data_IF_208126204964
#
_entry.id   IF_208126204964
#
_cell.length_a   1.000
_cell.length_b   1.000
_cell.length_c   1.000
_cell.angle_alpha   90.00
_cell.angle_beta   90.00
_cell.angle_gamma   90.00
#
_symmetry.space_group_name_H-M   'P 1'
#
loop_
_entity.id
_entity.type
_entity.pdbx_description
1 polymer ?
#
# COMPACT_ATOMS: atom_id res chain seq x y z
N UNK A 1 8.63 11.35 5.51
CA UNK A 1 7.50 10.17 5.80
C UNK A 1 6.67 9.26 4.70
N UNK A 2 7.45 8.83 3.64
CA UNK A 2 7.15 8.28 2.63
C UNK A 2 8.56 7.45 2.22
N UNK A 3 7.83 5.83 1.87
CA UNK A 3 9.02 4.64 1.88
C UNK A 3 8.21 3.98 1.01
N UNK A 4 9.13 3.33 0.31
CA UNK A 4 8.76 2.25 -1.01
C UNK A 4 8.99 0.69 -0.27
N UNK A 5 8.01 0.13 -0.13
CA UNK A 5 7.78 -0.92 0.48
C UNK A 5 7.70 -2.00 -0.58
N UNK A 6 7.70 -2.67 -1.92
CA UNK A 6 7.64 -3.31 -2.81
C UNK A 6 7.18 -3.17 -4.22
N UNK A 7 7.14 -3.87 -5.27
CA UNK A 7 6.76 -3.69 -6.40
C UNK A 7 6.41 -4.88 -7.48
N UNK A 8 5.31 -4.85 -8.25
CA UNK A 8 4.91 -6.19 -8.60
C UNK A 8 4.02 -6.06 -9.84
N UNK A 9 4.96 -6.81 -10.97
CA UNK A 9 3.99 -6.76 -11.87
C UNK A 9 3.01 -7.43 -12.58
N UNK A 10 1.54 -7.15 -12.14
CA UNK A 10 0.50 -8.02 -12.17
C UNK A 10 0.17 -8.24 -13.87
N UNK A 11 0.01 -9.23 -14.19
CA UNK A 11 -0.28 -9.84 -15.58
C UNK A 11 -1.98 -9.19 -16.21
N UNK A 12 -2.31 -9.49 -17.09
CA UNK A 12 -3.91 -9.37 -17.80
C UNK A 12 -4.52 -10.02 -17.28
N UNK A 13 -5.55 -9.35 -16.96
CA UNK A 13 -6.68 -10.04 -16.00
C UNK A 13 -6.67 -9.84 -14.37
N UNK A 14 -6.41 -10.90 -13.81
CA UNK A 14 -6.50 -10.96 -12.48
C UNK A 14 -5.37 -10.94 -11.09
N UNK A 15 -5.13 -10.04 -10.57
CA UNK A 15 -3.96 -9.74 -9.62
C UNK A 15 -4.76 -9.33 -8.01
N UNK A 16 -3.92 -10.21 -7.14
CA UNK A 16 -4.53 -9.70 -6.00
C UNK A 16 -3.25 -9.13 -4.63
N UNK A 17 -3.32 -8.53 -4.44
CA UNK A 17 -2.79 -7.79 -2.61
C UNK A 17 -3.50 -8.43 -1.99
N UNK A 18 -3.36 -8.95 -1.16
CA UNK A 18 -2.81 -9.62 0.43
C UNK A 18 -2.34 -8.74 1.17
N UNK A 19 -2.52 -7.96 2.19
CA UNK A 19 -2.46 -7.28 3.61
C UNK A 19 -2.79 -7.49 4.60
N UNK A 20 -1.23 -7.68 5.54
CA UNK A 20 -1.08 -7.22 6.91
C UNK A 20 -0.97 -6.14 7.29
N UNK A 21 -0.90 -4.94 7.86
CA UNK A 21 -0.58 -4.07 8.71
C UNK A 21 -0.63 -3.83 10.16
N UNK A 22 0.45 -3.57 10.88
CA UNK A 22 0.08 -3.32 12.66
C UNK A 22 0.75 -2.05 12.66
N UNK A 23 0.19 -1.24 13.65
CA UNK A 23 1.13 -0.29 13.89
C UNK A 23 0.22 0.53 15.41
N UNK A 24 0.97 1.17 16.14
CA UNK A 24 0.44 1.76 17.01
C UNK A 24 -0.43 3.14 16.59
N UNK A 25 -1.33 3.31 17.70
CA UNK A 25 -2.96 3.66 17.17
C UNK A 25 -1.74 5.66 17.06
N UNK A 26 -1.14 5.56 18.06
CA UNK A 26 -0.29 7.53 18.43
C UNK A 26 0.74 7.61 17.08
N UNK A 27 0.78 6.80 15.86
CA UNK A 27 1.23 6.97 14.91
C UNK A 27 0.52 7.31 13.44
N UNK A 28 -0.84 7.29 13.39
CA UNK A 28 -1.98 7.47 12.96
C UNK A 28 -1.89 8.78 12.58
N UNK A 29 -1.71 9.01 11.10
CA UNK A 29 -3.07 7.88 10.14
C UNK A 29 -1.56 7.31 9.19
N UNK A 30 -1.32 6.44 8.83
CA UNK A 30 -0.45 5.88 8.14
C UNK A 30 -1.51 5.50 6.22
N UNK A 31 -0.66 5.31 5.64
CA UNK A 31 -1.50 5.23 4.08
C UNK A 31 -0.67 4.25 3.68
N UNK A 32 -1.27 3.37 2.47
CA UNK A 32 -0.77 2.69 1.51
C UNK A 32 -0.96 3.44 0.21
N UNK A 33 -0.11 3.50 -0.76
CA UNK A 33 -0.07 4.11 -1.91
C UNK A 33 0.24 3.74 -2.76
N UNK A 34 -0.56 3.14 -4.05
CA UNK A 34 -0.23 2.38 -5.40
C UNK A 34 0.15 3.11 -6.38
N UNK A 35 1.09 3.30 -6.60
CA UNK A 35 1.55 4.21 -8.07
C UNK A 35 1.58 3.11 -9.32
N UNK A 36 0.99 2.81 -10.34
CA UNK A 36 1.51 2.30 -11.78
C UNK A 36 2.85 2.51 -12.59
N UNK A 37 3.36 2.13 -13.87
CA UNK A 37 4.25 2.10 -14.30
C UNK A 37 4.55 3.65 -14.70
N UNK A 38 3.61 4.44 -15.21
CA UNK A 38 3.63 5.83 -16.11
C UNK A 38 2.96 7.01 -14.58
N UNK A 39 3.00 6.48 -13.40
CA UNK A 39 2.99 7.54 -12.45
C UNK A 39 4.38 7.66 -11.59
N UNK A 40 4.66 6.34 -11.44
CA UNK A 40 6.25 6.32 -10.37
C UNK A 40 7.07 6.74 -11.59
N UNK A 41 7.74 7.41 -12.25
CA UNK A 41 8.62 8.43 -12.39
C UNK A 41 8.32 9.82 -11.91
N UNK A 42 7.22 10.15 -11.45
CA UNK A 42 6.74 11.27 -11.14
C UNK A 42 6.37 11.24 -9.76
N UNK A 43 6.90 10.10 -8.92
CA UNK A 43 6.58 10.31 -7.47
C UNK A 43 8.47 9.38 -6.80
N UNK A 44 8.88 8.92 -7.55
CA UNK A 44 9.79 8.72 -7.59
C UNK A 44 10.76 9.47 -7.03
N UNK A 45 11.77 9.57 -5.51
CA UNK A 45 13.09 10.40 -5.43
C UNK A 45 13.34 11.31 -5.99
N UNK A 46 12.62 12.59 -5.86
CA UNK A 46 13.02 14.00 -7.03
C UNK A 46 13.67 14.88 -5.82
N UNK A 47 14.57 15.77 -5.94
CA UNK A 47 15.19 16.64 -4.75
C UNK A 47 14.00 17.77 -4.81
N UNK A 48 13.72 17.93 -3.82
CA UNK A 48 12.91 18.80 -3.06
C UNK A 48 11.32 18.67 -3.04
N UNK A 49 10.89 17.22 -3.60
CA UNK A 49 9.95 16.32 -3.22
C UNK A 49 8.89 16.50 -1.64
N UNK A 50 8.24 16.86 -1.38
CA UNK A 50 7.66 16.61 -0.01
C UNK A 50 6.88 15.51 -0.02
N UNK A 51 6.70 14.59 0.94
CA UNK A 51 5.55 13.54 1.29
C UNK A 51 4.47 14.22 0.87
N UNK A 52 3.91 15.06 0.92
CA UNK A 52 2.19 15.71 0.72
C UNK A 52 2.43 15.71 -1.38
N UNK A 53 3.46 16.15 -1.81
CA UNK A 53 3.38 15.81 -3.04
C UNK A 53 3.48 14.91 -4.01
N UNK A 54 3.82 13.65 -2.92
CA UNK A 54 4.11 12.63 -4.06
C UNK A 54 2.69 12.26 -3.76
N UNK A 55 1.93 11.94 -2.46
CA UNK A 55 0.82 11.54 -2.39
C UNK A 55 -0.40 12.41 -3.12
N UNK A 56 -0.42 13.67 -3.85
CA UNK A 56 -1.01 14.14 -4.58
C UNK A 56 -0.77 13.95 -5.82
N UNK A 57 -0.30 13.11 -6.48
CA UNK A 57 0.62 12.37 -7.68
C UNK A 57 -0.83 10.98 -8.12
N UNK A 58 -1.20 10.89 -7.15
CA UNK A 58 -2.48 10.07 -7.30
C UNK A 58 -3.83 10.60 -6.75
N UNK A 59 -4.78 10.40 -8.03
CA UNK A 59 -6.42 10.47 -8.00
C UNK A 59 -7.05 9.83 -6.52
N UNK A 60 -7.85 10.48 -5.42
CA UNK A 60 -7.96 9.25 -4.39
C UNK A 60 -9.68 8.60 -5.22
N UNK A 61 -9.74 9.04 -5.97
CA UNK A 61 -11.24 8.43 -6.92
C UNK A 61 -10.51 7.23 -7.92
N UNK A 62 -9.28 6.98 -7.66
CA UNK A 62 -8.68 5.76 -8.25
C UNK A 62 -8.87 4.21 -7.65
N UNK A 63 -9.34 4.55 -6.01
CA UNK A 63 -8.89 3.66 -4.90
C UNK A 63 -7.41 3.59 -4.67
N UNK A 64 -6.18 4.39 -5.04
CA UNK A 64 -4.88 3.76 -5.29
C UNK A 64 -4.46 4.18 -3.94
N UNK A 65 -4.78 4.81 -3.21
CA UNK A 65 -4.88 5.27 -1.49
C UNK A 65 -5.55 4.35 -0.86
N UNK A 66 -5.38 4.02 0.06
CA UNK A 66 -5.82 3.30 1.32
C UNK A 66 -5.66 3.93 3.04
N UNK A 67 -6.32 4.65 3.24
CA UNK A 67 -6.48 5.03 4.75
C UNK A 67 -6.24 3.67 5.70
N UNK A 68 -5.24 3.39 6.09
CA UNK A 68 -4.90 2.35 7.05
C UNK A 68 -5.56 3.04 8.60
N UNK A 69 -7.22 2.87 8.51
CA UNK A 69 -7.75 3.70 9.21
C UNK A 69 -9.34 2.99 10.23
N UNK A 70 -9.83 3.28 11.46
CA UNK A 70 -10.77 2.39 11.79
C UNK A 70 -12.06 3.24 10.87
N UNK A 71 -12.01 3.86 10.28
CA UNK A 71 -12.98 4.69 9.83
C UNK A 71 -13.06 4.82 7.95
N UNK A 72 -11.83 4.22 7.67
CA UNK A 72 -12.00 3.27 6.20
C UNK A 72 -12.20 1.89 6.14
N UNK A 73 -13.51 1.95 6.43
CA UNK A 73 -13.84 0.05 6.11
C UNK A 73 -13.11 -0.65 5.03
N UNK A 74 -12.61 -0.45 4.18
CA UNK A 74 -12.00 -1.17 3.18
C UNK A 74 -10.81 -1.20 3.30
N UNK A 75 -10.03 -0.77 4.23
CA UNK A 75 -8.40 -0.95 4.98
C UNK A 75 -8.65 -1.58 5.83
N UNK A 76 -9.53 -2.67 6.41
CA UNK A 76 -9.89 -3.78 7.67
C UNK A 76 -9.53 -3.52 9.06
N UNK A 77 -9.03 -2.35 8.58
CA UNK A 77 -8.22 -1.78 10.09
C UNK A 77 -9.17 -1.90 11.30
N UNK A 78 -8.87 -2.60 12.74
CA UNK A 78 -9.68 -2.50 13.94
C UNK A 78 -8.47 -2.52 15.35
N UNK A 79 -9.02 -1.76 15.99
CA UNK A 79 -8.12 -1.07 17.42
C UNK A 79 -8.06 -2.61 18.03
N UNK A 80 -6.95 -2.98 17.92
CA UNK A 80 -6.38 -4.08 19.45
C UNK A 80 -5.48 -3.49 20.20
N UNK A 81 -5.33 -3.88 21.77
CA UNK A 81 -4.52 -3.76 22.70
C UNK A 81 -3.59 -4.58 22.72
N UNK A 82 -2.67 -4.57 22.53
CA UNK A 82 -1.19 -5.56 22.92
C UNK A 82 -0.26 -5.28 23.92
N UNK A 83 0.37 -5.63 24.88
CA UNK A 83 0.81 -5.14 25.92
C UNK A 83 0.41 -3.56 26.83
N UNK A 84 -0.82 -3.59 26.80
CA UNK A 84 -1.43 -2.31 27.09
C UNK A 84 -1.26 -0.70 26.01
N UNK A 85 -1.01 -1.38 24.83
CA UNK A 85 -0.84 -0.12 24.28
C UNK A 85 -1.95 -0.38 22.97
N UNK A 86 -2.41 0.55 22.26
CA UNK A 86 -3.41 0.48 21.32
C UNK A 86 -2.51 0.45 19.98
N UNK A 87 -3.26 -0.15 19.31
CA UNK A 87 -2.49 -0.75 17.72
C UNK A 87 -3.52 -1.29 16.95
N UNK A 88 -3.09 -0.52 15.72
CA UNK A 88 -4.06 -1.04 14.81
C UNK A 88 -3.75 -1.59 13.64
N UNK A 89 -4.54 -2.90 13.82
CA UNK A 89 -4.50 -4.06 13.15
C UNK A 89 -5.18 -4.12 11.89
N UNK A 90 -4.44 -4.25 10.79
CA UNK A 90 -5.18 -4.21 9.31
C UNK A 90 -5.29 -4.93 8.38
N UNK A 91 -6.13 -5.72 7.93
CA UNK A 91 -5.95 -7.25 6.79
C UNK A 91 -7.24 -6.86 6.23
N UNK A 92 -6.81 -6.94 4.69
CA UNK A 92 -7.67 -6.44 3.71
C UNK A 92 -7.35 -7.43 2.49
N UNK A 93 -7.52 -7.11 1.46
CA UNK A 93 -7.23 -7.29 0.12
C UNK A 93 -7.53 -5.88 -0.90
N UNK A 94 -6.89 -6.35 -2.07
CA UNK A 94 -7.30 -5.42 -3.54
C UNK A 94 -6.85 -6.33 -4.34
N UNK A 95 -7.92 -6.22 -5.47
CA UNK A 95 -7.76 -6.87 -6.69
C UNK A 95 -7.52 -5.83 -7.92
N UNK A 96 -6.37 -6.22 -8.62
CA UNK A 96 -6.15 -5.27 -9.45
C UNK A 96 -6.19 -6.09 -10.97
N UNK A 97 -7.28 -5.13 -11.86
CA UNK A 97 -8.02 -5.57 -12.87
C UNK A 97 -7.08 -4.79 -14.14
N UNK A 98 -6.70 -5.18 -15.32
CA UNK A 98 -5.69 -4.52 -15.93
C UNK A 98 -5.84 -5.46 -17.31
N UNK A 99 -5.96 -5.03 -18.47
CA UNK A 99 -6.14 -4.88 -19.96
C UNK A 99 -4.66 -6.09 -20.35
N UNK A 100 -3.87 -4.76 -19.71
CA UNK A 100 -2.26 -5.36 -19.73
C UNK A 100 -1.45 -5.81 -18.93
N UNK A 101 -0.75 -6.41 -18.58
CA UNK A 101 0.47 -6.49 -17.35
C UNK A 101 0.74 -5.03 -17.27
N UNK A 102 1.19 -4.37 -16.09
CA UNK A 102 1.60 -4.01 -15.32
C UNK A 102 1.85 -3.57 -14.27
N UNK A 103 3.09 -2.60 -13.95
CA UNK A 103 3.43 -2.74 -12.85
C UNK A 103 2.96 -1.88 -11.92
N UNK A 104 2.96 -2.11 -10.83
CA UNK A 104 2.47 -1.50 -9.49
C UNK A 104 3.24 -1.33 -8.26
N UNK A 105 3.98 0.03 -7.99
CA UNK A 105 4.87 -0.01 -6.62
C UNK A 105 3.73 0.47 -5.66
N UNK A 106 4.35 -0.40 -4.85
CA UNK A 106 3.36 0.34 -3.34
C UNK A 106 4.39 0.50 -2.19
N UNK A 107 3.76 1.58 -1.86
CA UNK A 107 4.84 2.40 -0.97
C UNK A 107 4.02 3.23 0.50
N UNK A 108 4.53 2.94 1.81
CA UNK A 108 3.80 3.76 2.69
C UNK A 108 4.31 5.19 3.33
N UNK A 109 2.80 5.98 3.54
CA UNK A 109 3.03 7.37 3.76
C UNK A 109 2.38 7.43 5.27
N UNK A 110 3.05 8.31 6.07
CA UNK A 110 2.37 9.08 6.75
C UNK A 110 2.90 11.19 6.72
N UNK A 111 2.06 11.49 5.72
CA UNK A 111 2.70 13.04 4.91
C UNK A 111 1.57 14.04 6.15
N UNK A 112 1.07 13.50 6.97
CA UNK A 112 0.09 14.33 7.58
C UNK A 112 0.45 14.12 9.56
N UNK A 113 1.17 12.94 9.80
CA UNK A 113 2.00 13.01 11.22
C UNK A 113 2.72 13.26 11.88
N UNK A 114 2.97 13.46 13.16
CA UNK A 114 4.57 14.20 13.79
C UNK A 114 5.17 13.49 14.10
N UNK A 115 5.06 12.03 13.98
CA UNK A 115 5.97 10.97 14.62
C UNK A 115 6.57 10.26 13.72
N UNK A 116 6.66 10.28 12.41
CA UNK A 116 6.75 9.94 11.01
C UNK A 116 6.20 8.22 11.03
N UNK A 117 6.78 7.38 10.38
CA UNK A 117 6.41 6.16 9.87
C UNK A 117 6.78 5.27 10.86
N UNK A 118 5.79 4.04 11.25
CA UNK A 118 6.54 3.05 12.31
C UNK A 118 5.15 2.05 11.86
N UNK A 119 5.29 0.68 11.31
CA UNK A 119 4.32 -0.25 10.49
C UNK A 119 5.68 -1.32 10.84
N UNK A 120 4.73 -2.53 10.79
CA UNK A 120 5.28 -3.74 10.58
C UNK A 120 4.09 -4.35 9.64
N UNK A 121 4.83 -4.96 8.85
CA UNK A 121 4.04 -5.12 7.44
C UNK A 121 3.94 -6.69 6.54
N UNK A 122 3.04 -7.27 6.60
CA UNK A 122 3.33 -8.54 5.62
C UNK A 122 2.54 -8.10 4.26
N UNK A 123 2.71 -8.21 2.73
CA UNK A 123 1.99 -8.05 1.88
C UNK A 123 1.91 -9.86 1.40
N UNK A 124 1.06 -10.09 0.40
CA UNK A 124 1.32 -11.66 -0.60
C UNK A 124 0.79 -11.13 -1.83
N UNK A 125 1.37 -10.49 -2.63
CA UNK A 125 1.73 -10.32 -3.72
C UNK A 125 1.15 -11.41 -4.90
N UNK A 126 -0.29 -12.00 -5.92
CA UNK A 126 -0.27 -12.85 -6.69
C UNK A 126 -0.80 -12.70 -8.12
N UNK A 127 -0.67 -12.84 -9.36
CA UNK A 127 -1.34 -13.29 -10.00
C UNK A 127 -2.49 -14.42 -10.41
N UNK A 128 -2.66 -15.02 -9.53
CA UNK A 128 -3.87 -16.01 -9.50
C UNK A 128 -3.72 -17.02 -8.18
N UNK A 129 -4.52 -17.84 -8.10
CA UNK A 129 -4.72 -18.67 -6.83
C UNK A 129 -3.54 -19.79 -7.10
N UNK A 130 -3.46 -20.46 -8.07
CA UNK A 130 -2.01 -21.43 -8.16
C UNK A 130 -0.73 -21.67 -8.32
N UNK A 131 -0.39 -22.19 -6.96
CA UNK A 131 1.04 -22.33 -6.56
C UNK A 131 2.15 -22.01 -7.39
N UNK A 132 2.10 -22.23 -9.19
CA UNK A 132 3.33 -21.83 -9.54
C UNK A 132 3.09 -20.24 -10.36
N UNK A 133 1.83 -19.55 -9.90
CA UNK A 133 1.77 -18.47 -10.70
C UNK A 133 1.44 -16.65 -9.21
N UNK A 134 2.35 -17.59 -7.74
CA UNK A 134 2.18 -17.03 -6.71
C UNK A 134 2.98 -15.80 -6.36
N UNK A 135 4.18 -15.94 -6.84
CA UNK A 135 4.59 -15.13 -6.59
C UNK A 135 5.93 -14.80 -7.59
N UNK A 136 5.98 -14.97 -8.57
CA UNK A 136 6.63 -14.84 -10.03
C UNK A 136 5.88 -12.90 -10.61
N UNK A 137 7.03 -12.06 -10.04
CA UNK A 137 6.70 -10.97 -11.01
C UNK A 137 6.35 -11.44 -12.72
N UNK A 138 5.64 -10.79 -13.56
CA UNK A 138 5.27 -10.76 -14.29
C UNK A 138 6.29 -10.73 -15.97
N UNK A 139 7.35 -10.20 -15.18
CA UNK A 139 8.72 -10.19 -15.63
C UNK A 139 9.77 -11.02 -15.52
N UNK A 140 9.41 -12.11 -14.44
CA UNK A 140 10.22 -13.07 -14.51
C UNK A 140 10.00 -14.29 -15.48
#
# INVERSE_FOLDING_TARGET
DWQFVARFCFKDSYGEMRYRFEYPEEYAVQNILMYFDSQWPNAYPQVGMTCTTREDKLYRGNNQVINLTTSFMWSGCKRVIVDNKDMLHCTSDRKFLSMRARWWYIVVSNCKGTKGLKLKYELNLTNGDDFWTMHFSADE
#
